data_IF_673772652761
#
_entry.id   IF_673772652761
#
_cell.length_a   1.000
_cell.length_b   1.000
_cell.length_c   1.000
_cell.angle_alpha   90.00
_cell.angle_beta   90.00
_cell.angle_gamma   90.00
#
_symmetry.space_group_name_H-M   'P 1'
#
loop_
_entity.id
_entity.type
_entity.pdbx_description
1 polymer ?
#
# COMPACT_ATOMS: atom_id res chain seq x y z
N UNK A 1 39.98 -24.45 22.82
CA UNK A 1 38.68 -23.37 23.75
C UNK A 1 38.69 -22.49 22.20
N UNK A 2 39.70 -22.39 21.44
CA UNK A 2 39.54 -20.95 19.62
C UNK A 2 37.86 -21.40 19.29
N UNK A 3 38.04 -22.91 18.45
CA UNK A 3 37.28 -23.10 18.18
C UNK A 3 35.22 -22.48 19.20
N UNK A 4 35.56 -22.70 20.41
CA UNK A 4 34.14 -22.67 20.53
C UNK A 4 33.33 -21.18 20.57
N UNK A 5 34.30 -20.07 20.63
CA UNK A 5 34.22 -19.05 20.48
C UNK A 5 33.89 -18.20 19.49
N UNK A 6 34.69 -19.25 18.21
CA UNK A 6 33.87 -18.25 16.62
C UNK A 6 32.72 -19.32 16.80
N UNK A 7 32.64 -20.18 16.84
CA UNK A 7 31.35 -21.23 16.92
C UNK A 7 30.43 -20.22 16.93
N UNK A 8 29.76 -19.69 18.53
CA UNK A 8 29.72 -18.53 19.12
C UNK A 8 29.07 -17.48 18.18
N UNK A 9 29.70 -17.07 17.69
CA UNK A 9 29.46 -16.20 17.13
C UNK A 9 29.03 -16.03 15.58
N UNK A 10 29.27 -17.02 15.17
CA UNK A 10 28.40 -17.87 14.11
C UNK A 10 27.26 -17.73 14.20
N UNK A 11 26.56 -18.88 15.53
CA UNK A 11 25.26 -18.88 15.84
C UNK A 11 24.46 -17.19 16.16
N UNK A 12 25.21 -16.31 16.81
CA UNK A 12 24.82 -15.35 16.89
C UNK A 12 24.13 -14.68 15.82
N UNK A 13 25.33 -14.71 14.42
CA UNK A 13 25.33 -13.48 13.41
C UNK A 13 24.09 -14.28 13.23
N UNK A 14 23.79 -15.57 12.69
CA UNK A 14 23.01 -16.21 12.15
C UNK A 14 21.16 -16.00 12.48
N UNK A 15 21.55 -16.18 13.93
CA UNK A 15 20.45 -15.80 14.59
C UNK A 15 19.81 -14.19 14.72
N UNK A 16 20.82 -13.56 13.99
CA UNK A 16 20.02 -11.80 14.12
C UNK A 16 19.66 -12.07 12.82
N UNK A 17 20.25 -12.56 11.68
CA UNK A 17 19.54 -12.26 10.50
C UNK A 17 18.41 -12.92 10.43
N UNK A 18 18.11 -14.06 10.58
CA UNK A 18 16.67 -14.86 10.97
C UNK A 18 15.67 -13.52 11.28
N UNK A 19 16.66 -12.80 12.39
CA UNK A 19 15.48 -12.14 13.10
C UNK A 19 15.21 -11.07 12.12
N UNK A 20 16.44 -10.13 11.39
CA UNK A 20 15.88 -9.15 10.23
C UNK A 20 14.80 -9.89 9.14
N UNK A 21 15.03 -10.79 8.59
CA UNK A 21 13.87 -11.51 7.95
C UNK A 21 12.35 -11.47 8.82
N UNK A 22 12.61 -11.50 10.03
CA UNK A 22 11.02 -11.79 10.72
C UNK A 22 10.16 -10.55 11.64
N UNK A 23 11.41 -9.29 11.19
CA UNK A 23 10.81 -8.05 11.67
C UNK A 23 10.64 -7.10 10.32
N UNK A 24 10.64 -7.44 9.70
CA UNK A 24 10.74 -6.10 8.25
C UNK A 24 10.50 -6.83 6.75
N UNK A 25 9.23 -6.66 6.29
CA UNK A 25 8.90 -6.54 4.57
C UNK A 25 9.58 -5.57 3.59
N UNK A 26 10.61 -4.88 4.20
CA UNK A 26 11.79 -3.30 3.53
C UNK A 26 12.80 -4.50 3.28
N UNK A 27 13.11 -5.13 1.71
CA UNK A 27 14.33 -6.08 1.35
C UNK A 27 15.59 -5.10 1.45
N UNK A 28 15.46 -3.79 1.33
CA UNK A 28 16.54 -3.15 1.47
C UNK A 28 17.45 -2.96 2.92
N UNK A 29 16.02 -2.96 4.05
CA UNK A 29 16.23 -2.77 5.20
C UNK A 29 16.81 -3.94 6.33
N UNK A 30 16.23 -5.35 5.55
CA UNK A 30 16.63 -6.65 5.80
C UNK A 30 17.86 -6.78 5.22
N UNK A 31 18.11 -6.65 4.13
CA UNK A 31 19.76 -6.88 3.40
C UNK A 31 20.16 -6.12 4.78
N UNK A 32 20.61 -4.49 4.82
CA UNK A 32 21.39 -3.88 5.97
C UNK A 32 21.46 -4.24 7.10
N UNK A 33 20.55 -5.03 7.99
CA UNK A 33 20.50 -5.50 8.98
C UNK A 33 21.64 -6.94 9.02
N UNK A 34 21.22 -7.68 7.85
CA UNK A 34 21.76 -8.74 7.69
C UNK A 34 23.49 -8.95 7.85
N UNK A 35 23.58 -7.73 6.63
CA UNK A 35 25.19 -7.49 6.44
C UNK A 35 25.70 -6.59 7.09
N UNK A 36 25.33 -6.28 8.26
CA UNK A 36 25.87 -5.97 9.55
C UNK A 36 26.02 -6.88 10.95
N UNK A 37 24.97 -7.88 10.73
CA UNK A 37 25.36 -9.05 11.77
C UNK A 37 26.11 -10.05 10.84
N UNK A 38 26.29 -9.98 9.49
CA UNK A 38 27.61 -11.02 9.47
C UNK A 38 28.84 -9.92 9.89
N UNK A 39 28.87 -8.80 9.54
CA UNK A 39 30.15 -8.04 10.37
C UNK A 39 30.19 -7.98 11.46
N UNK A 40 29.27 -7.77 12.24
CA UNK A 40 29.88 -7.96 13.74
C UNK A 40 30.27 -9.37 13.91
N UNK A 41 29.77 -10.52 13.42
CA UNK A 41 29.66 -11.92 13.68
C UNK A 41 31.14 -12.68 13.16
N UNK A 42 31.71 -12.37 11.67
CA UNK A 42 32.55 -13.28 11.14
C UNK A 42 33.90 -11.84 10.49
N UNK A 43 33.30 -10.78 11.11
CA UNK A 43 34.49 -9.98 10.71
C UNK A 43 34.76 -9.35 9.41
N UNK A 44 33.76 -9.19 8.77
CA UNK A 44 33.71 -8.86 7.11
C UNK A 44 33.90 -7.46 7.14
N UNK A 45 34.96 -7.05 6.42
CA UNK A 45 35.28 -5.52 6.20
C UNK A 45 33.97 -4.66 5.41
N UNK A 46 33.57 -5.10 4.28
CA UNK A 46 32.96 -5.06 3.20
C UNK A 46 31.68 -5.88 2.72
N UNK A 47 30.66 -5.65 2.82
CA UNK A 47 29.81 -7.12 2.07
C UNK A 47 28.11 -6.22 1.15
N UNK A 48 28.21 -6.70 0.42
CA UNK A 48 27.42 -6.13 -0.82
C UNK A 48 26.18 -7.43 -0.91
N UNK A 49 25.19 -7.15 -0.70
CA UNK A 49 23.80 -7.94 -1.76
C UNK A 49 23.82 -7.38 -3.25
N UNK A 50 23.25 -8.47 -4.02
CA UNK A 50 23.60 -8.36 -5.50
C UNK A 50 22.27 -8.79 -5.89
N UNK A 51 21.02 -8.10 -6.64
CA UNK A 51 19.99 -8.69 -7.26
C UNK A 51 19.95 -8.60 -9.04
N UNK A 52 18.89 -9.64 -9.03
CA UNK A 52 19.44 -9.76 -10.81
C UNK A 52 18.02 -8.56 -11.35
N UNK A 53 17.88 -7.86 -11.60
CA UNK A 53 17.09 -6.59 -12.55
C UNK A 53 16.43 -7.66 -13.72
N UNK A 54 15.39 -8.45 -13.54
CA UNK A 54 14.78 -9.19 -15.07
C UNK A 54 14.42 -8.30 -16.09
N UNK A 55 14.26 -7.13 -15.79
CA UNK A 55 14.04 -6.10 -16.98
C UNK A 55 15.30 -5.42 -17.48
N UNK A 56 16.44 -5.38 -16.81
CA UNK A 56 17.59 -4.59 -17.14
C UNK A 56 18.78 -5.82 -18.12
N UNK A 57 18.57 -6.99 -17.35
CA UNK A 57 19.34 -7.67 -18.01
C UNK A 57 20.72 -7.80 -16.81
N UNK A 58 20.41 -6.95 -16.01
CA UNK A 58 21.90 -7.08 -15.19
C UNK A 58 21.66 -6.99 -13.83
N UNK A 59 22.74 -6.95 -12.95
CA UNK A 59 22.45 -7.77 -11.18
C UNK A 59 22.83 -6.26 -10.86
N UNK A 60 22.66 -5.43 -10.09
CA UNK A 60 22.62 -4.35 -9.34
C UNK A 60 22.60 -4.67 -7.75
N UNK A 61 23.83 -3.82 -7.02
CA UNK A 61 23.89 -3.64 -5.84
C UNK A 61 22.61 -3.27 -4.86
N UNK A 62 21.84 -4.16 -4.03
CA UNK A 62 20.45 -3.56 -3.50
C UNK A 62 20.73 -3.08 -2.02
N UNK A 63 22.43 -3.27 -1.47
CA UNK A 63 22.37 -3.20 -0.41
C UNK A 63 23.97 -3.35 0.18
N UNK A 64 24.37 -3.00 0.32
CA UNK A 64 25.90 -2.65 0.80
C UNK A 64 26.38 -2.39 2.42
N UNK A 65 27.31 -2.93 2.75
CA UNK A 65 27.95 -2.47 4.13
C UNK A 65 29.59 -2.26 3.90
N UNK A 66 29.70 -0.86 4.39
CA UNK A 66 31.16 -0.39 4.43
C UNK A 66 31.56 -0.06 2.59
N UNK A 67 30.64 0.48 1.92
CA UNK A 67 30.68 1.27 0.41
C UNK A 67 29.91 2.29 0.88
N UNK A 68 30.81 3.37 0.39
CA UNK A 68 30.03 4.57 -0.17
C UNK A 68 29.23 4.58 -1.89
N UNK A 69 28.07 5.78 -1.45
CA UNK A 69 26.91 5.63 -2.83
C UNK A 69 27.52 5.74 -4.00
N UNK A 70 28.42 6.29 -4.69
CA UNK A 70 29.40 6.02 -5.69
C UNK A 70 30.06 4.45 -6.07
N UNK A 71 30.33 3.92 -5.08
CA UNK A 71 30.47 2.69 -5.22
C UNK A 71 29.93 1.49 -5.48
N UNK A 72 28.99 1.89 -4.79
CA UNK A 72 27.34 1.23 -4.81
C UNK A 72 26.90 1.09 -6.33
N UNK A 73 26.94 2.68 -6.72
CA UNK A 73 26.02 3.11 -8.24
C UNK A 73 27.07 2.37 -9.26
N UNK A 74 28.59 2.14 -9.06
CA UNK A 74 28.84 1.55 -10.06
C UNK A 74 28.89 -0.31 -10.21
N UNK A 75 28.46 -0.90 -9.16
CA UNK A 75 27.91 -2.05 -8.88
C UNK A 75 27.56 -2.41 -9.63
N UNK A 76 27.67 -2.63 -11.16
CA UNK A 76 26.53 -3.74 -12.36
C UNK A 76 27.38 -4.27 -12.73
N UNK A 77 26.78 -5.76 -13.10
CA UNK A 77 27.24 -7.14 -13.41
C UNK A 77 26.17 -7.66 -13.99
N UNK A 78 26.91 -7.95 -15.12
CA UNK A 78 26.02 -9.23 -16.53
C UNK A 78 26.40 -9.98 -16.11
N UNK A 79 25.29 -11.72 -16.14
CA UNK A 79 25.57 -12.40 -16.19
C UNK A 79 27.27 -13.64 -16.57
N UNK A 80 27.94 -14.12 -15.85
CA UNK A 80 29.39 -14.91 -15.97
C UNK A 80 30.51 -13.68 -16.13
N UNK A 81 29.64 -12.64 -15.85
CA UNK A 81 30.77 -11.43 -15.93
C UNK A 81 31.39 -11.53 -14.36
N UNK A 82 32.87 -11.59 -14.67
CA UNK A 82 33.50 -11.65 -12.81
C UNK A 82 33.21 -13.12 -11.90
N UNK A 83 33.72 -12.60 -10.86
CA UNK A 83 33.21 -13.25 -9.84
C UNK A 83 31.60 -13.26 -9.11
N UNK A 84 30.97 -12.48 -8.99
CA UNK A 84 29.66 -11.80 -9.08
C UNK A 84 29.00 -12.53 -10.28
N UNK A 85 28.73 -11.86 -11.42
CA UNK A 85 28.54 -12.58 -12.65
C UNK A 85 28.43 -13.91 -12.64
N UNK A 86 29.56 -14.83 -12.71
CA UNK A 86 29.74 -16.45 -12.37
C UNK A 86 29.10 -16.85 -10.92
N UNK A 87 28.86 -16.59 -10.04
CA UNK A 87 28.27 -17.29 -9.06
C UNK A 87 26.46 -17.07 -9.67
N UNK A 88 26.18 -15.76 -9.97
CA UNK A 88 24.83 -15.57 -10.30
C UNK A 88 24.47 -16.84 -11.65
N UNK A 89 25.08 -17.01 -12.56
CA UNK A 89 25.18 -17.63 -13.62
C UNK A 89 25.33 -19.31 -13.50
N UNK A 90 26.51 -19.40 -12.66
CA UNK A 90 26.08 -21.07 -12.28
C UNK A 90 25.70 -21.93 -11.53
N UNK A 91 25.30 -20.51 -10.55
CA UNK A 91 24.60 -20.85 -8.96
C UNK A 91 25.25 -21.62 -8.11
N UNK A 92 26.92 -21.48 -8.69
CA UNK A 92 27.47 -22.05 -7.28
C UNK A 92 28.48 -21.19 -6.75
N UNK A 93 28.70 -20.99 -5.34
CA UNK A 93 30.00 -20.26 -4.86
C UNK A 93 30.59 -19.96 -5.02
N UNK A 94 31.97 -18.98 -4.88
CA UNK A 94 33.35 -19.18 -5.23
C UNK A 94 33.85 -18.24 -4.19
N UNK A 95 34.55 -19.35 -3.87
CA UNK A 95 35.81 -18.24 -2.57
C UNK A 95 37.04 -18.37 -2.78
N UNK A 96 37.63 -17.10 -2.86
CA UNK A 96 38.50 -16.25 -3.34
C UNK A 96 39.74 -16.24 -2.39
N UNK A 97 41.05 -17.06 -1.94
CA UNK A 97 41.51 -16.68 -0.33
C UNK A 97 42.17 -15.46 -0.79
N UNK A 98 43.16 -15.11 -2.10
CA UNK A 98 44.02 -14.10 -1.93
C UNK A 98 43.34 -12.87 -3.40
N UNK A 99 42.93 -12.21 -3.67
CA UNK A 99 41.82 -11.56 -4.50
C UNK A 99 43.09 -10.84 -5.57
N UNK A 100 44.72 -10.60 -4.85
CA UNK A 100 45.92 -10.28 -5.67
C UNK A 100 45.71 -11.54 -6.32
N UNK A 101 45.77 -12.80 -6.26
CA UNK A 101 46.43 -14.06 -7.46
C UNK A 101 45.20 -14.13 -7.97
N UNK A 102 43.52 -13.85 -8.05
CA UNK A 102 42.79 -14.36 -8.81
C UNK A 102 42.30 -13.37 -10.00
N UNK A 103 42.52 -14.11 -11.45
CA UNK A 103 42.53 -13.52 -12.56
C UNK A 103 41.49 -12.77 -12.93
N UNK A 104 40.22 -13.28 -12.57
CA UNK A 104 38.49 -12.98 -12.36
C UNK A 104 38.10 -12.08 -11.57
N UNK A 105 38.99 -11.90 -10.67
CA UNK A 105 38.12 -11.01 -9.96
C UNK A 105 38.85 -8.86 -10.75
N UNK A 106 37.18 -8.63 -10.75
CA UNK A 106 37.05 -7.36 -11.46
C UNK A 106 37.30 -6.09 -10.74
N UNK A 107 37.44 -6.00 -9.54
CA UNK A 107 37.35 -4.90 -8.60
C UNK A 107 36.23 -3.73 -8.82
N UNK A 108 35.17 -4.14 -9.56
CA UNK A 108 34.59 -2.71 -10.49
C UNK A 108 33.70 -2.11 -9.49
N UNK A 109 33.72 -1.46 -8.52
CA UNK A 109 33.78 -0.86 -7.56
C UNK A 109 34.68 0.86 -7.24
N UNK A 110 35.91 -0.02 -8.01
CA UNK A 110 37.52 0.75 -7.99
C UNK A 110 37.51 1.34 -6.84
N UNK A 111 36.79 0.40 -5.61
CA UNK A 111 37.13 0.65 -3.89
C UNK A 111 38.05 0.43 -3.34
N UNK A 112 39.07 0.11 -3.94
CA UNK A 112 40.44 -0.56 -3.64
C UNK A 112 41.62 -0.37 -4.37
N UNK A 113 42.87 0.02 -4.01
CA UNK A 113 44.05 1.07 -4.45
C UNK A 113 44.76 -0.24 -4.31
N UNK A 114 46.15 -0.28 -5.66
CA UNK A 114 46.70 -1.33 -6.00
C UNK A 114 47.23 -2.03 -5.02
N UNK A 115 47.38 -1.51 -3.66
CA UNK A 115 48.34 -2.19 -3.07
C UNK A 115 47.26 -2.99 -1.96
N UNK A 116 46.14 -2.75 -2.03
CA UNK A 116 45.52 -3.94 -0.93
C UNK A 116 44.60 -5.26 -1.48
N UNK A 117 45.30 -5.27 -2.71
CA UNK A 117 44.75 -6.62 -3.31
C UNK A 117 45.22 -7.62 -2.81
N UNK A 118 46.37 -7.65 -1.88
CA UNK A 118 46.99 -9.02 -1.59
C UNK A 118 46.56 -9.32 -0.41
N UNK A 119 45.76 -8.49 0.63
CA UNK A 119 45.31 -8.62 1.96
C UNK A 119 43.85 -9.42 2.22
N UNK A 120 43.41 -9.51 1.26
CA UNK A 120 41.24 -9.42 1.07
C UNK A 120 41.27 -10.83 0.74
N UNK A 121 40.52 -11.49 1.34
CA UNK A 121 39.93 -12.86 0.51
C UNK A 121 38.63 -12.35 0.41
N UNK A 122 37.95 -12.74 -0.77
CA UNK A 122 36.39 -12.76 -1.19
C UNK A 122 35.70 -14.06 -0.93
N UNK A 123 34.26 -13.60 -0.49
CA UNK A 123 33.54 -14.74 -1.04
C UNK A 123 32.15 -14.63 -1.21
N UNK A 124 31.68 -15.08 -2.46
CA UNK A 124 31.01 -15.03 -3.37
C UNK A 124 29.96 -16.08 -3.17
N UNK A 125 28.30 -15.98 -2.35
CA UNK A 125 27.55 -17.26 -2.32
C UNK A 125 26.38 -16.79 -2.96
N UNK A 126 25.45 -17.67 -3.92
CA UNK A 126 24.23 -17.38 -4.68
C UNK A 126 23.34 -17.60 -3.63
N UNK A 127 21.95 -16.19 -3.63
CA UNK A 127 20.51 -16.56 -4.07
C UNK A 127 19.95 -17.35 -4.94
N UNK A 128 19.55 -18.53 -4.33
CA UNK A 128 18.77 -19.53 -4.52
C UNK A 128 17.10 -19.27 -4.69
N UNK A 129 16.50 -19.03 -5.48
CA UNK A 129 14.72 -19.15 -5.22
C UNK A 129 14.20 -20.52 -6.25
N UNK A 130 13.46 -21.38 -5.62
CA UNK A 130 12.67 -22.50 -6.57
C UNK A 130 13.60 -22.80 -7.84
N UNK A 131 14.71 -23.32 -7.75
CA UNK A 131 16.65 -24.03 -8.63
C UNK A 131 17.00 -22.90 -9.31
N UNK A 132 16.33 -21.30 -9.43
CA UNK A 132 17.25 -20.33 -10.12
C UNK A 132 17.98 -19.43 -9.03
N UNK A 133 18.86 -18.83 -9.56
CA UNK A 133 19.79 -17.92 -8.79
C UNK A 133 19.44 -16.38 -9.08
N UNK A 134 18.79 -15.77 -8.02
CA UNK A 134 17.86 -14.25 -8.35
C UNK A 134 19.21 -12.96 -8.10
N UNK A 135 20.56 -13.61 -6.86
CA UNK A 135 21.76 -12.76 -6.62
C UNK A 135 22.48 -13.30 -6.38
N UNK A 136 23.35 -12.47 -5.63
CA UNK A 136 24.42 -12.82 -5.02
C UNK A 136 24.71 -12.03 -3.63
N UNK A 137 25.05 -13.18 -2.33
CA UNK A 137 26.23 -12.25 -1.38
C UNK A 137 27.42 -12.50 -1.32
N UNK A 138 27.95 -11.38 -1.27
CA UNK A 138 29.55 -11.17 -1.63
C UNK A 138 30.03 -10.37 -0.47
N UNK A 139 31.28 -10.82 0.46
CA UNK A 139 31.82 -10.31 1.10
C UNK A 139 33.30 -9.64 1.14
N UNK A 140 34.03 -9.40 1.95
CA UNK A 140 35.45 -8.58 1.84
C UNK A 140 35.64 -9.42 3.27
N UNK A 141 36.74 -10.39 3.56
CA UNK A 141 37.20 -10.62 4.63
C UNK A 141 38.70 -10.13 4.72
N UNK A 142 39.41 -10.24 5.55
CA UNK A 142 41.21 -10.28 6.12
C UNK A 142 41.12 -11.59 5.45
N UNK A 143 42.61 -11.25 4.64
CA UNK A 143 43.62 -12.44 4.22
C UNK A 143 44.79 -12.89 5.43
N UNK A 144 44.31 -14.06 5.38
CA UNK A 144 45.48 -15.22 6.31
C UNK A 144 45.41 -16.30 5.75
N UNK A 145 46.77 -16.77 5.86
CA UNK A 145 47.10 -17.94 5.21
C UNK A 145 46.88 -19.10 5.93
N UNK A 146 46.65 -19.16 7.27
CA UNK A 146 46.28 -19.88 8.38
C UNK A 146 44.46 -20.19 8.40
N UNK A 147 44.11 -19.29 8.11
CA UNK A 147 42.11 -19.44 7.91
C UNK A 147 41.57 -20.32 7.01
N UNK A 148 40.79 -21.15 7.39
CA UNK A 148 40.06 -21.89 6.65
C UNK A 148 38.56 -21.38 6.08
N UNK A 149 37.98 -21.21 4.87
CA UNK A 149 37.59 -20.05 4.75
C UNK A 149 36.25 -20.81 4.06
N UNK A 150 36.02 -22.09 4.57
CA UNK A 150 35.00 -23.40 4.23
C UNK A 150 34.02 -22.37 5.19
N UNK A 151 34.25 -22.77 6.61
CA UNK A 151 33.38 -22.19 7.30
C UNK A 151 32.78 -20.87 7.14
N UNK A 152 33.49 -19.99 7.04
CA UNK A 152 32.59 -19.02 6.85
C UNK A 152 32.06 -18.71 5.09
N UNK A 153 32.03 -19.58 4.39
CA UNK A 153 31.43 -19.62 3.16
C UNK A 153 29.80 -20.73 3.68
N UNK A 154 30.20 -21.44 4.41
CA UNK A 154 28.86 -22.44 4.94
C UNK A 154 27.92 -20.99 5.44
N UNK A 155 27.98 -20.35 7.03
CA UNK A 155 27.65 -19.25 7.12
C UNK A 155 26.57 -18.18 6.20
N UNK A 156 27.91 -17.81 5.18
CA UNK A 156 27.08 -17.05 4.71
C UNK A 156 26.34 -17.53 3.41
N UNK A 157 26.20 -19.16 2.95
CA UNK A 157 25.49 -19.85 2.29
C UNK A 157 23.87 -20.11 2.86
N UNK A 158 23.85 -19.79 4.06
CA UNK A 158 23.20 -19.69 5.11
C UNK A 158 21.83 -18.65 5.27
N UNK A 159 22.75 -17.67 5.40
CA UNK A 159 22.37 -16.16 5.49
C UNK A 159 21.80 -15.78 4.01
N UNK A 160 22.36 -15.98 3.35
CA UNK A 160 22.12 -15.59 1.51
C UNK A 160 20.53 -16.62 1.04
N UNK A 161 20.22 -17.78 1.62
CA UNK A 161 19.00 -18.72 1.86
C UNK A 161 18.39 -17.83 2.95
N UNK A 162 18.30 -17.16 3.81
CA UNK A 162 17.11 -15.96 4.63
C UNK A 162 16.72 -15.18 3.58
N UNK A 163 17.86 -14.01 2.79
CA UNK A 163 17.87 -13.38 2.63
C UNK A 163 16.89 -13.95 0.75
N UNK A 164 17.23 -14.59 0.72
CA UNK A 164 16.30 -15.21 -0.85
C UNK A 164 15.20 -15.63 -0.35
N UNK A 165 14.78 -15.92 0.86
CA UNK A 165 13.43 -16.19 1.33
C UNK A 165 12.56 -14.85 1.73
N UNK A 166 13.38 -13.80 2.04
CA UNK A 166 13.01 -12.41 2.07
C UNK A 166 12.23 -11.82 0.75
N UNK A 167 13.45 -11.71 -0.69
CA UNK A 167 13.06 -11.69 -1.57
C UNK A 167 11.91 -12.23 -2.46
N UNK A 168 12.11 -13.52 -1.74
CA UNK A 168 10.49 -14.32 -2.31
C UNK A 168 9.34 -13.50 -1.54
N UNK A 169 9.26 -13.12 -0.14
CA UNK A 169 8.28 -13.03 0.12
C UNK A 169 7.72 -11.67 -0.10
N UNK A 170 9.10 -10.62 -0.68
CA UNK A 170 8.67 -9.08 -1.27
C UNK A 170 7.68 -9.36 -2.54
N UNK A 171 8.28 -10.25 -3.43
CA UNK A 171 7.66 -10.48 -4.75
C UNK A 171 6.39 -11.26 -4.48
N UNK A 172 5.96 -12.20 -3.87
CA UNK A 172 4.68 -12.16 -3.60
C UNK A 172 3.67 -11.29 -2.75
N UNK A 173 4.05 -10.67 -2.27
CA UNK A 173 3.13 -9.33 -1.30
C UNK A 173 3.13 -8.44 -2.91
N UNK A 174 4.10 -7.57 -3.47
CA UNK A 174 4.24 -7.00 -4.57
C UNK A 174 2.94 -7.55 -5.88
N UNK A 175 3.43 -8.81 -6.00
CA UNK A 175 2.10 -9.56 -7.31
C UNK A 175 0.66 -9.58 -6.45
N UNK A 176 0.42 -9.95 -5.35
CA UNK A 176 -0.62 -9.85 -4.61
C UNK A 176 -1.49 -8.66 -4.19
N UNK A 177 -0.74 -7.31 -4.09
CA UNK A 177 -0.92 -6.01 -4.18
C UNK A 177 -1.10 -5.57 -5.59
N UNK A 178 -0.49 -6.00 -6.79
CA UNK A 178 -1.09 -5.40 -8.11
C UNK A 178 -2.45 -6.14 -8.33
N UNK A 179 -2.86 -7.53 -8.32
CA UNK A 179 -3.80 -8.46 -8.67
C UNK A 179 -4.88 -7.61 -7.69
N UNK A 180 -5.00 -7.06 -6.66
CA UNK A 180 -5.80 -6.76 -6.21
C UNK A 180 -6.29 -5.20 -6.55
N UNK A 181 -5.26 -4.41 -6.83
CA UNK A 181 -5.68 -2.82 -7.86
C UNK A 181 -6.05 -3.46 -9.11
N UNK A 182 -5.57 -4.31 -9.75
CA UNK A 182 -6.58 -4.41 -10.68
C UNK A 182 -7.94 -5.02 -11.01
N UNK A 183 -7.97 -5.79 -10.00
CA UNK A 183 -9.47 -6.04 -9.60
C UNK A 183 -10.23 -5.16 -9.42
N UNK A 184 -9.98 -4.13 -8.23
CA UNK A 184 -10.37 -3.17 -8.10
C UNK A 184 -10.66 -2.08 -9.10
N UNK A 185 -9.81 -2.10 -9.78
CA UNK A 185 -10.14 -1.05 -11.03
C UNK A 185 -11.05 -1.79 -11.79
N UNK A 186 -10.87 -2.93 -11.77
CA UNK A 186 -12.16 -3.72 -13.14
C UNK A 186 -13.19 -3.90 -12.53
N UNK A 187 -13.62 -3.97 -10.86
CA UNK A 187 -14.82 -3.46 -10.16
C UNK A 187 -15.30 -2.43 -10.55
N UNK A 188 -14.54 -1.41 -10.26
CA UNK A 188 -14.97 0.13 -10.59
C UNK A 188 -15.77 -0.03 -11.47
N UNK A 189 -14.59 -0.12 -12.84
CA UNK A 189 -15.01 0.28 -14.64
C UNK A 189 -16.07 -0.55 -14.20
N UNK A 190 -16.49 -1.95 -13.72
CA UNK A 190 -18.18 -2.94 -14.23
C UNK A 190 -18.55 -2.33 -13.54
N UNK A 191 -18.69 -1.71 -11.96
CA UNK A 191 -20.07 -0.42 -11.68
C UNK A 191 -19.94 0.94 -12.62
N UNK A 192 -19.09 1.48 -12.72
CA UNK A 192 -19.23 2.73 -13.76
C UNK A 192 -19.82 2.23 -15.26
N UNK A 193 -19.89 1.31 -16.13
CA UNK A 193 -20.57 0.51 -16.58
C UNK A 193 -21.68 0.32 -16.67
N UNK A 194 -22.12 -0.02 -15.17
CA UNK A 194 -23.81 -0.37 -14.80
C UNK A 194 -24.41 0.73 -14.43
N UNK A 195 -23.49 1.92 -14.41
CA UNK A 195 -24.73 3.10 -14.02
C UNK A 195 -24.40 4.32 -15.04
N UNK A 196 -24.14 4.11 -16.35
CA UNK A 196 -24.61 5.09 -17.49
C UNK A 196 -25.65 5.25 -17.93
N UNK A 197 -26.15 6.42 -18.16
CA UNK A 197 -27.51 6.89 -18.55
C UNK A 197 -28.42 6.10 -19.47
N UNK A 198 -27.36 5.33 -20.47
CA UNK A 198 -27.60 4.04 -20.63
C UNK A 198 -28.46 2.52 -20.41
N UNK A 199 -28.34 2.95 -18.87
CA UNK A 199 -28.95 1.96 -18.61
C UNK A 199 -30.40 1.95 -17.83
N UNK A 200 -30.25 3.00 -17.37
CA UNK A 200 -32.13 3.82 -17.10
C UNK A 200 -33.03 3.75 -18.75
N UNK A 201 -33.43 2.57 -18.89
CA UNK A 201 -34.38 2.54 -19.88
C UNK A 201 -35.85 3.17 -19.84
N UNK A 202 -36.20 4.24 -20.61
CA UNK A 202 -37.06 4.83 -20.71
C UNK A 202 -37.83 5.81 -21.96
N UNK A 203 -38.04 5.35 -22.76
CA UNK A 203 -38.57 5.96 -24.24
C UNK A 203 -39.53 7.06 -24.52
N UNK A 204 -40.40 6.90 -23.02
CA UNK A 204 -41.46 8.00 -22.96
C UNK A 204 -41.06 9.42 -22.73
N UNK A 205 -42.01 10.53 -23.74
CA UNK A 205 -40.99 11.86 -23.59
C UNK A 205 -40.73 12.64 -22.15
N UNK A 206 -42.06 11.79 -21.46
CA UNK A 206 -41.93 12.66 -19.82
C UNK A 206 -40.16 11.92 -19.06
N UNK A 207 -40.15 10.56 -19.49
CA UNK A 207 -38.41 9.92 -19.04
C UNK A 207 -37.27 10.66 -20.13
N UNK A 208 -37.67 11.09 -21.41
CA UNK A 208 -36.52 11.70 -22.05
C UNK A 208 -36.18 13.43 -21.25
N UNK A 209 -37.13 13.95 -20.55
CA UNK A 209 -37.39 14.92 -19.83
C UNK A 209 -35.87 15.08 -18.77
N UNK A 210 -36.45 13.82 -17.78
CA UNK A 210 -35.93 13.67 -16.50
C UNK A 210 -33.90 13.25 -17.10
N UNK A 211 -33.81 12.70 -18.03
CA UNK A 211 -32.58 12.13 -18.35
C UNK A 211 -32.00 13.64 -19.04
N UNK A 212 -32.25 14.40 -19.57
CA UNK A 212 -31.87 15.80 -19.81
C UNK A 212 -31.80 16.64 -18.35
N UNK A 213 -32.82 16.51 -17.57
CA UNK A 213 -32.50 16.93 -16.26
C UNK A 213 -31.46 17.09 -15.56
N UNK A 214 -30.81 15.31 -15.63
CA UNK A 214 -29.98 14.33 -15.16
C UNK A 214 -28.67 15.00 -15.64
N UNK A 215 -28.27 15.21 -17.29
CA UNK A 215 -27.74 15.47 -17.67
C UNK A 215 -26.57 16.95 -17.46
N UNK A 216 -28.17 17.55 -17.54
CA UNK A 216 -27.37 19.48 -16.92
C UNK A 216 -27.21 19.31 -15.94
N UNK A 217 -27.76 19.20 -14.29
CA UNK A 217 -27.22 18.83 -13.45
C UNK A 217 -26.48 18.03 -12.62
N UNK A 218 -25.97 16.83 -13.60
CA UNK A 218 -24.85 16.22 -13.46
C UNK A 218 -23.40 16.66 -12.76
N UNK A 219 -22.89 17.43 -13.94
CA UNK A 219 -21.71 18.40 -13.64
C UNK A 219 -21.72 20.06 -12.95
N UNK A 220 -23.08 19.89 -11.88
CA UNK A 220 -22.89 20.72 -11.20
C UNK A 220 -22.71 20.40 -9.92
N UNK A 221 -22.01 21.25 -8.79
CA UNK A 221 -22.24 21.03 -7.45
C UNK A 221 -23.35 21.38 -6.61
N UNK A 222 -24.07 21.78 -7.14
CA UNK A 222 -25.62 21.28 -6.44
C UNK A 222 -26.00 20.38 -5.57
N UNK A 223 -26.50 20.53 -4.71
CA UNK A 223 -27.46 19.45 -3.92
C UNK A 223 -28.96 19.17 -4.64
N UNK A 224 -28.95 17.95 -4.93
CA UNK A 224 -30.32 17.26 -6.11
C UNK A 224 -31.20 16.68 -4.90
N UNK A 225 -32.73 17.15 -5.13
CA UNK A 225 -34.06 16.47 -4.37
C UNK A 225 -34.23 15.65 -5.14
N UNK A 226 -34.57 14.10 -5.38
CA UNK A 226 -34.90 13.44 -6.62
C UNK A 226 -36.57 12.64 -5.64
N UNK A 227 -37.69 13.47 -6.15
CA UNK A 227 -39.60 13.08 -5.93
C UNK A 227 -39.99 12.03 -6.17
N UNK A 228 -40.21 11.05 -5.72
CA UNK A 228 -41.48 10.41 -6.24
C UNK A 228 -41.72 9.08 -5.67
N UNK A 229 -42.61 8.33 -6.15
CA UNK A 229 -43.16 7.23 -5.48
C UNK A 229 -41.77 6.04 -5.30
N UNK A 230 -42.54 4.93 -4.15
CA UNK A 230 -41.38 4.40 -3.47
C UNK A 230 -41.13 3.16 -4.73
N UNK A 231 -39.70 2.62 -4.49
CA UNK A 231 -39.92 1.56 -5.97
C UNK A 231 -39.48 2.04 -7.08
N UNK A 232 -39.48 3.36 -7.35
CA UNK A 232 -39.37 3.99 -8.85
C UNK A 232 -37.87 4.08 -9.20
N UNK A 233 -36.90 3.78 -8.28
CA UNK A 233 -35.29 3.32 -8.51
C UNK A 233 -34.58 4.80 -8.58
N UNK A 234 -34.79 5.79 -7.80
CA UNK A 234 -34.37 6.65 -6.99
C UNK A 234 -33.08 6.82 -7.06
N UNK A 235 -32.41 5.54 -6.36
CA UNK A 235 -30.81 5.43 -6.33
C UNK A 235 -30.53 5.21 -7.56
N UNK A 236 -30.77 4.59 -8.73
CA UNK A 236 -30.31 4.66 -10.07
C UNK A 236 -30.53 5.87 -10.66
N UNK A 237 -31.37 6.71 -10.44
CA UNK A 237 -31.10 7.97 -10.69
C UNK A 237 -29.74 9.33 -9.81
N UNK A 238 -29.98 8.93 -8.54
CA UNK A 238 -28.96 8.96 -7.86
C UNK A 238 -27.35 8.86 -8.34
N UNK A 239 -27.12 7.61 -9.03
CA UNK A 239 -26.05 7.01 -9.28
C UNK A 239 -25.81 7.64 -10.68
N UNK A 240 -26.38 7.58 -11.27
CA UNK A 240 -26.62 8.45 -12.79
C UNK A 240 -25.99 10.19 -12.80
N UNK A 241 -26.59 10.75 -11.23
CA UNK A 241 -26.10 11.85 -11.17
C UNK A 241 -24.64 11.96 -11.27
N UNK A 242 -24.41 11.33 -10.14
CA UNK A 242 -22.93 10.42 -9.49
C UNK A 242 -21.66 10.36 -10.66
N UNK A 243 -22.08 9.64 -11.50
CA UNK A 243 -21.32 8.73 -12.51
C UNK A 243 -20.96 9.71 -13.73
N UNK A 244 -22.36 10.79 -14.09
CA UNK A 244 -21.92 11.54 -15.40
C UNK A 244 -21.48 12.99 -14.54
N UNK A 245 -20.92 12.84 -13.22
CA UNK A 245 -20.73 14.45 -12.70
C UNK A 245 -18.69 14.23 -13.19
N UNK A 246 -18.25 15.43 -12.83
CA UNK A 246 -16.66 15.85 -12.17
C UNK A 246 -16.23 14.83 -11.32
N UNK A 247 -17.25 14.15 -9.86
CA UNK A 247 -16.90 13.72 -9.31
C UNK A 247 -16.99 12.19 -9.51
N UNK A 248 -17.41 11.42 -10.54
CA UNK A 248 -17.37 9.94 -10.60
C UNK A 248 -16.34 9.50 -10.28
N UNK A 249 -14.91 9.41 -10.32
CA UNK A 249 -14.18 8.60 -9.79
C UNK A 249 -13.80 8.51 -8.42
N UNK A 250 -14.95 9.34 -7.82
CA UNK A 250 -14.32 9.47 -6.70
C UNK A 250 -15.88 8.36 -5.65
N UNK A 251 -15.84 8.71 -4.07
CA UNK A 251 -16.49 7.96 -3.33
C UNK A 251 -18.05 8.44 -3.48
N UNK A 252 -19.02 7.48 -3.83
CA UNK A 252 -20.39 7.54 -3.76
C UNK A 252 -20.64 6.63 -2.43
N UNK A 253 -21.44 6.93 -1.70
CA UNK A 253 -21.43 6.51 -0.14
C UNK A 253 -23.40 6.86 -0.33
N UNK A 254 -24.59 5.93 -0.01
CA UNK A 254 -25.43 5.75 0.34
C UNK A 254 -26.32 5.26 1.51
N UNK A 255 -27.20 5.81 2.21
CA UNK A 255 -27.95 5.49 3.22
C UNK A 255 -28.83 5.97 3.08
N UNK A 256 -30.10 4.44 3.70
CA UNK A 256 -31.19 4.70 3.85
C UNK A 256 -31.72 5.56 5.37
N UNK A 257 -32.25 6.80 5.38
CA UNK A 257 -32.65 7.31 6.68
C UNK A 257 -33.63 6.35 7.28
N UNK A 258 -34.85 5.87 6.49
CA UNK A 258 -35.92 5.25 7.35
C UNK A 258 -35.13 3.62 7.87
N UNK A 259 -34.39 2.79 7.56
CA UNK A 259 -34.17 2.04 8.57
C UNK A 259 -33.35 1.71 9.55
N UNK A 260 -32.86 2.46 10.57
CA UNK A 260 -32.25 2.70 10.98
C UNK A 260 -32.77 3.21 12.20
N UNK A 261 -32.69 3.31 13.79
CA UNK A 261 -32.89 3.80 14.76
C UNK A 261 -32.22 5.19 15.48
N UNK A 262 -32.98 6.44 15.70
CA UNK A 262 -32.16 7.71 15.12
C UNK A 262 -30.59 8.23 15.58
N UNK A 263 -30.25 7.07 17.00
CA UNK A 263 -28.51 6.59 17.49
C UNK A 263 -27.95 6.23 16.23
N UNK A 264 -28.23 5.41 16.30
CA UNK A 264 -27.65 4.60 15.19
C UNK A 264 -27.31 5.57 13.40
N UNK A 265 -28.49 6.15 13.23
CA UNK A 265 -28.53 7.06 11.69
C UNK A 265 -27.79 8.12 12.24
N UNK A 266 -27.50 8.45 13.61
CA UNK A 266 -26.64 9.74 13.74
C UNK A 266 -25.06 8.97 13.31
N UNK A 267 -24.90 8.11 14.22
CA UNK A 267 -23.53 7.21 14.54
C UNK A 267 -23.28 7.08 13.06
N UNK A 268 -24.07 6.51 11.98
CA UNK A 268 -23.55 6.00 10.70
C UNK A 268 -23.24 7.42 10.04
N UNK A 269 -24.05 8.01 10.06
CA UNK A 269 -23.88 9.72 9.41
C UNK A 269 -22.73 10.54 9.70
N UNK A 270 -22.44 10.24 10.98
CA UNK A 270 -21.87 11.34 11.31
C UNK A 270 -20.45 10.51 12.38
N UNK A 271 -20.33 9.85 12.31
CA UNK A 271 -19.30 8.64 13.59
C UNK A 271 -19.18 9.10 14.80
N UNK A 272 -18.22 8.45 15.40
CA UNK A 272 -18.14 8.76 16.98
C UNK A 272 -16.85 8.52 17.28
N UNK A 273 -16.26 9.47 18.22
CA UNK A 273 -14.99 9.48 18.97
C UNK A 273 -14.73 8.29 19.75
N UNK A 274 -13.88 8.05 20.38
CA UNK A 274 -13.26 6.73 21.26
C UNK A 274 -14.27 7.29 22.59
N UNK A 275 -14.74 6.17 23.27
CA UNK A 275 -15.19 7.16 24.49
C UNK A 275 -16.82 7.63 24.20
N UNK A 276 -17.46 8.34 23.44
CA UNK A 276 -18.61 8.79 23.10
C UNK A 276 -19.71 8.26 23.97
N UNK A 277 -20.30 6.76 24.06
CA UNK A 277 -20.97 5.99 24.75
C UNK A 277 -20.53 4.48 25.50
N UNK A 278 -21.30 3.67 25.81
CA UNK A 278 -20.93 2.55 26.22
C UNK A 278 -20.78 1.31 25.41
N UNK A 279 -19.26 1.25 24.77
CA UNK A 279 -19.36 -0.02 23.89
C UNK A 279 -18.75 0.91 22.42
N UNK A 280 -17.71 2.36 22.65
CA UNK A 280 -17.25 2.92 21.94
C UNK A 280 -16.08 2.79 21.90
N UNK A 281 -14.84 2.03 21.72
CA UNK A 281 -14.13 1.22 22.21
C UNK A 281 -13.14 1.80 21.47
N UNK A 282 -13.06 2.11 20.31
CA UNK A 282 -12.61 2.87 19.04
C UNK A 282 -13.73 3.77 18.21
N UNK A 283 -12.56 5.25 17.58
CA UNK A 283 -13.15 5.54 16.85
C UNK A 283 -13.33 5.43 15.56
N UNK A 284 -14.77 5.53 15.10
CA UNK A 284 -15.47 5.28 13.80
C UNK A 284 -16.07 6.48 13.03
N UNK A 285 -15.16 6.76 11.77
CA UNK A 285 -15.72 7.73 10.59
C UNK A 285 -16.90 7.97 10.24
N UNK A 286 -18.09 8.54 10.08
CA UNK A 286 -19.10 8.51 9.55
C UNK A 286 -19.23 8.64 8.14
N UNK A 287 -20.42 8.55 7.50
CA UNK A 287 -20.61 8.54 6.00
C UNK A 287 -20.43 9.60 5.21
N UNK A 288 -20.07 10.62 6.16
CA UNK A 288 -19.72 12.09 5.68
C UNK A 288 -18.31 12.34 5.40
N UNK A 289 -17.73 11.71 6.12
CA UNK A 289 -16.26 11.68 6.11
C UNK A 289 -16.04 10.54 5.07
N UNK A 290 -16.71 9.44 4.87
CA UNK A 290 -16.15 8.21 3.87
C UNK A 290 -16.75 8.98 2.72
N UNK A 291 -17.51 9.80 2.25
CA UNK A 291 -18.00 10.54 1.24
C UNK A 291 -17.15 11.31 0.85
N UNK A 292 -15.78 12.08 1.19
CA UNK A 292 -15.35 13.43 1.46
C UNK A 292 -14.62 13.20 0.25
N UNK A 293 -14.97 14.27 -0.82
CA UNK A 293 -14.42 14.63 -2.22
C UNK A 293 -15.36 14.20 -2.90
N UNK A 294 -16.41 12.99 -2.95
CA UNK A 294 -17.26 12.26 -3.48
C UNK A 294 -19.16 12.65 -3.42
N UNK A 295 -19.51 12.07 -2.91
CA UNK A 295 -21.28 12.07 -3.22
C UNK A 295 -22.02 11.32 -2.29
N UNK A 296 -22.54 11.55 -1.28
CA UNK A 296 -23.76 11.10 -0.73
C UNK A 296 -24.96 11.25 -0.68
N UNK A 297 -25.71 9.48 -1.03
CA UNK A 297 -26.95 9.95 -1.41
C UNK A 297 -27.71 9.38 -0.06
N UNK A 298 -28.72 10.80 0.25
CA UNK A 298 -29.84 10.30 1.79
C UNK A 298 -30.97 10.00 0.94
N UNK A 299 -31.27 8.33 1.07
CA UNK A 299 -32.11 7.77 1.10
C UNK A 299 -33.58 7.98 1.77
N UNK A 300 -35.15 8.27 1.23
CA UNK A 300 -35.99 8.66 2.53
C UNK A 300 -35.30 9.86 3.86
N UNK A 301 -35.48 11.09 2.58
CA UNK A 301 -34.54 12.50 4.22
C UNK A 301 -35.76 13.01 4.95
N UNK A 302 -37.07 12.27 4.30
CA UNK A 302 -37.84 13.16 5.51
C UNK A 302 -38.13 12.27 6.49
N UNK A 303 -37.75 10.92 6.52
CA UNK A 303 -37.46 10.43 8.07
C UNK A 303 -36.23 10.85 8.99
N UNK A 304 -35.41 11.52 7.97
CA UNK A 304 -34.56 12.12 9.20
C UNK A 304 -35.25 12.71 10.40
N UNK A 305 -34.69 12.41 11.38
CA UNK A 305 -35.10 12.86 12.69
C UNK A 305 -34.69 14.72 12.83
N UNK A 306 -35.97 15.30 13.40
CA UNK A 306 -35.74 16.46 13.20
C UNK A 306 -34.16 17.64 14.20
N UNK A 307 -33.62 16.80 15.06
CA UNK A 307 -32.75 17.18 15.59
C UNK A 307 -31.05 16.56 14.60
N UNK A 308 -31.51 15.49 14.26
CA UNK A 308 -30.06 15.09 13.12
C UNK A 308 -30.26 16.28 12.05
N UNK A 309 -31.38 16.56 11.25
CA UNK A 309 -31.51 17.81 10.19
C UNK A 309 -30.87 19.13 10.31
N UNK A 310 -30.88 19.52 11.89
CA UNK A 310 -29.73 20.77 12.17
C UNK A 310 -28.18 20.14 12.08
N UNK A 311 -27.84 19.07 12.31
CA UNK A 311 -26.17 18.90 11.71
C UNK A 311 -25.98 18.66 10.29
N UNK A 312 -27.71 17.91 9.59
CA UNK A 312 -27.26 18.20 8.26
C UNK A 312 -27.05 19.37 7.66
N UNK A 313 -27.98 20.19 8.00
CA UNK A 313 -27.87 21.72 7.15
C UNK A 313 -26.43 22.04 7.59
N UNK A 314 -26.01 21.98 8.76
CA UNK A 314 -24.31 22.40 8.93
C UNK A 314 -23.68 21.67 8.14
N UNK A 315 -23.66 20.50 7.74
CA UNK A 315 -22.95 20.00 6.65
C UNK A 315 -23.04 20.77 5.14
N UNK A 316 -24.59 21.17 5.02
CA UNK A 316 -24.77 21.39 3.80
C UNK A 316 -24.26 23.11 3.56
N UNK A 317 -24.53 23.81 4.37
CA UNK A 317 -23.43 25.43 4.33
C UNK A 317 -22.95 25.32 5.02
N UNK A 318 -21.99 24.99 5.95
CA UNK A 318 -20.58 25.00 6.66
C UNK A 318 -19.81 24.00 6.16
N UNK A 319 -20.21 23.37 5.83
CA UNK A 319 -19.35 21.66 5.26
C UNK A 319 -18.12 21.20 6.21
N UNK A 320 -19.11 21.44 7.15
CA UNK A 320 -18.63 20.93 8.81
C UNK A 320 -19.29 19.99 9.95
N UNK A 321 -18.83 19.22 10.60
CA UNK A 321 -19.79 18.79 11.60
C UNK A 321 -18.59 18.11 12.51
N UNK A 322 -19.63 17.66 13.56
CA UNK A 322 -18.61 17.59 14.74
C UNK A 322 -19.32 15.86 14.79
N UNK A 323 -18.17 14.55 15.56
CA UNK A 323 -18.55 13.24 15.69
C UNK A 323 -19.10 13.51 16.67
N UNK A 324 -20.38 12.42 17.51
CA UNK A 324 -20.65 12.29 18.55
C UNK A 324 -20.05 11.93 19.56
N UNK A 325 -20.19 12.40 20.91
CA UNK A 325 -18.86 12.82 22.00
C UNK A 325 -18.07 13.66 21.41
N UNK A 326 -17.37 14.03 20.67
CA UNK A 326 -16.10 14.39 20.05
C UNK A 326 -16.70 16.72 19.73
N UNK A 327 -15.60 17.43 20.40
CA UNK A 327 -16.02 18.60 20.19
C UNK A 327 -14.50 19.20 19.17
N UNK A 328 -14.37 18.42 17.91
CA UNK A 328 -13.57 18.24 16.83
C UNK A 328 -14.48 18.49 15.97
N UNK A 329 -14.32 19.81 15.34
CA UNK A 329 -15.07 20.31 13.90
C UNK A 329 -13.99 19.30 12.79
N UNK A 330 -14.66 18.42 12.21
CA UNK A 330 -14.33 18.01 10.87
C UNK A 330 -15.24 18.62 9.50
N UNK A 331 -13.98 19.21 8.88
CA UNK A 331 -14.42 19.53 7.35
C UNK A 331 -14.76 18.41 6.33
N UNK A 332 -15.45 18.92 5.28
CA UNK A 332 -15.97 17.90 4.08
C UNK A 332 -16.40 18.48 3.04
N UNK A 333 -16.15 18.17 1.88
CA UNK A 333 -16.37 18.50 0.77
C UNK A 333 -17.22 17.43 -0.18
N UNK A 334 -18.21 16.95 0.24
CA UNK A 334 -19.46 15.87 -0.19
C UNK A 334 -20.46 16.76 -1.29
N UNK A 335 -20.68 16.34 -2.21
CA UNK A 335 -21.94 16.54 -2.61
C UNK A 335 -23.45 16.12 -2.13
N UNK A 336 -24.42 16.34 -1.97
CA UNK A 336 -25.63 15.77 -1.50
C UNK A 336 -26.55 15.40 -2.50
N UNK A 337 -26.91 14.10 -2.68
CA UNK A 337 -27.84 13.90 -3.36
C UNK A 337 -29.21 13.45 -2.40
N UNK A 338 -30.19 13.77 -2.20
CA UNK A 338 -31.46 13.52 -1.20
C UNK A 338 -32.43 12.81 -1.87
N UNK A 339 -33.22 11.69 -1.83
CA UNK A 339 -34.26 11.43 -2.31
C UNK A 339 -35.61 11.46 -1.33
N UNK A 340 -36.81 11.21 -1.39
CA UNK A 340 -37.95 11.33 -1.01
C UNK A 340 -39.28 10.67 -1.72
N UNK A 341 -40.40 9.97 -1.30
CA UNK A 341 -41.49 10.21 -1.62
C UNK A 341 -42.55 10.81 -0.56
N UNK A 342 -42.16 11.80 0.24
CA UNK A 342 -43.18 12.50 1.15
C UNK A 342 -42.95 13.72 0.69
N UNK A 343 -44.35 14.61 0.64
CA UNK A 343 -44.50 16.14 0.50
C UNK A 343 -43.70 16.35 1.35
N UNK A 344 -42.47 17.31 0.97
CA UNK A 344 -41.66 17.52 2.30
C UNK A 344 -42.54 19.03 2.47
N UNK A 345 -43.20 20.15 1.66
CA UNK A 345 -43.63 21.24 1.86
C UNK A 345 -44.58 20.75 2.83
N UNK A 346 -45.64 19.64 3.27
CA UNK A 346 -46.59 19.21 4.38
C UNK A 346 -45.48 18.93 5.14
N UNK A 347 -44.77 18.36 5.11
CA UNK A 347 -44.17 18.44 6.26
C UNK A 347 -43.04 19.35 7.04
N UNK A 348 -42.91 20.26 6.57
CA UNK A 348 -42.48 21.42 6.72
C UNK A 348 -43.68 22.05 7.53
N UNK A 349 -44.98 22.05 7.05
CA UNK A 349 -46.21 22.75 7.50
C UNK A 349 -46.59 22.09 8.72
N UNK A 350 -45.97 20.82 8.67
CA UNK A 350 -46.14 19.63 10.11
C UNK A 350 -45.47 19.77 11.30
N UNK A 351 -44.34 20.32 10.91
CA UNK A 351 -42.97 20.56 11.96
C UNK A 351 -42.68 19.08 12.10
N UNK A 352 -42.40 18.48 11.21
CA UNK A 352 -41.57 17.48 10.92
C UNK A 352 -39.99 17.50 9.84
N UNK A 353 -40.23 18.48 9.27
CA UNK A 353 -39.30 18.97 8.04
C UNK A 353 -39.04 20.26 8.80
N UNK A 354 -37.55 20.95 9.00
CA UNK A 354 -37.00 22.09 9.18
C UNK A 354 -37.59 22.95 7.39
N UNK A 355 -37.73 24.00 7.33
CA UNK A 355 -37.84 24.88 6.88
C UNK A 355 -36.49 25.24 5.86
N UNK A 356 -35.64 25.69 6.91
CA UNK A 356 -34.23 25.86 6.37
C UNK A 356 -33.32 25.00 5.83
N UNK A 357 -33.59 23.90 5.83
CA UNK A 357 -33.02 22.43 5.55
C UNK A 357 -33.52 22.01 3.70
N UNK A 358 -35.27 22.65 3.95
CA UNK A 358 -35.88 22.40 2.28
C UNK A 358 -35.33 23.54 1.27
N UNK A 359 -34.76 24.49 2.14
CA UNK A 359 -34.33 26.02 1.28
C UNK A 359 -33.25 25.61 1.04
#
# INVERSE_FOLDING_TARGET
MPNRIQAFAAINALSNVARAVTSSLDLGQVARETLRALAEGLGIERGMLVLKNPEAGEAVIEAAHNMSEEEVKRGRYREGEGIVGRVIATGEAMVVPNVGKEPLFLNKTRSRGDLVKSQISFICVPLKLDGETVGALAVDLPFDEEVALEEDERILSVAAGYIAQAVRIQHMVESEKSRLKDENLHLRRALEGEYRLKNLIGTSAVMQAVFEQIALVAKSRATVLITGESGTGKELVAKALHFNSDRREKPFVSISCASLPETVLENELFGHEKGAFTGALTLKHGRFELAHGGTIFLDEIAEIPVNLQVKLLRVLQEREFERLGGKVTVKVDVRVIAATNRDLTAEVKAGRFREDLFY
#
